data_IF_858238399236
#
_entry.id   IF_858238399236
#
_cell.length_a   1.000
_cell.length_b   1.000
_cell.length_c   1.000
_cell.angle_alpha   90.00
_cell.angle_beta   90.00
_cell.angle_gamma   90.00
#
_symmetry.space_group_name_H-M   'P 1'
#
loop_
_entity.id
_entity.type
_entity.pdbx_description
1 polymer ?
#
# COMPACT_ATOMS: atom_id res chain seq x y z
N UNK A 1 53.53 31.39 13.21
CA UNK A 1 52.75 31.32 14.78
C UNK A 1 51.58 31.33 14.25
N UNK A 2 50.88 32.60 13.34
CA UNK A 2 49.49 32.75 12.66
C UNK A 2 49.25 31.61 12.27
N UNK A 3 49.44 31.02 11.37
CA UNK A 3 49.05 29.65 10.50
C UNK A 3 48.63 28.98 11.42
N UNK A 4 49.45 28.42 12.24
CA UNK A 4 48.89 26.69 13.15
C UNK A 4 48.24 26.90 13.70
N UNK A 5 47.58 28.27 14.65
CA UNK A 5 45.97 28.43 15.76
C UNK A 5 45.09 28.18 14.40
N UNK A 6 45.05 28.32 13.58
CA UNK A 6 43.73 28.45 12.53
C UNK A 6 43.46 26.59 11.73
N UNK A 7 43.99 26.15 11.57
CA UNK A 7 44.32 24.81 11.55
C UNK A 7 43.05 24.11 12.20
N UNK A 8 43.49 24.09 13.36
CA UNK A 8 42.15 22.73 13.94
C UNK A 8 41.03 22.88 14.09
N UNK A 9 40.27 24.70 14.02
CA UNK A 9 39.40 25.31 13.80
C UNK A 9 38.36 25.17 12.50
N UNK A 10 39.70 25.00 11.52
CA UNK A 10 39.21 24.60 9.86
C UNK A 10 38.64 22.71 10.18
N UNK A 11 39.36 22.19 10.61
CA UNK A 11 39.37 20.62 10.47
C UNK A 11 38.48 20.07 11.32
N UNK A 12 37.84 20.62 12.51
CA UNK A 12 36.09 20.65 13.21
C UNK A 12 35.52 21.45 12.23
N UNK A 13 35.33 22.17 11.82
CA UNK A 13 34.46 22.90 11.10
C UNK A 13 34.09 21.67 9.53
N UNK A 14 35.18 21.20 9.03
CA UNK A 14 34.79 20.22 8.05
C UNK A 14 34.37 18.69 9.15
N UNK A 15 34.94 18.61 9.87
CA UNK A 15 34.19 17.66 9.94
C UNK A 15 33.31 17.64 10.57
N UNK A 16 32.98 18.70 10.88
CA UNK A 16 31.16 18.99 11.47
C UNK A 16 30.26 19.13 9.90
N UNK A 17 30.37 19.71 9.36
CA UNK A 17 30.22 19.90 7.41
C UNK A 17 29.66 18.31 7.17
N UNK A 18 30.59 17.37 7.30
CA UNK A 18 30.79 15.90 7.07
C UNK A 18 29.50 14.99 7.69
N UNK A 19 29.76 15.50 9.05
CA UNK A 19 28.95 14.54 9.43
C UNK A 19 27.50 15.44 9.51
N UNK A 20 27.04 16.29 9.61
CA UNK A 20 25.58 16.75 9.20
C UNK A 20 25.55 16.48 7.92
N UNK A 21 26.47 16.71 6.61
CA UNK A 21 25.91 15.70 5.24
C UNK A 21 25.74 14.35 5.27
N UNK A 22 26.46 13.72 6.42
CA UNK A 22 26.34 12.32 5.92
C UNK A 22 25.18 11.69 6.97
N UNK A 23 24.54 12.57 7.98
CA UNK A 23 23.00 12.22 8.61
C UNK A 23 22.19 13.02 7.89
N UNK A 24 22.04 14.15 7.13
CA UNK A 24 21.00 14.55 6.25
C UNK A 24 20.96 13.51 4.82
N UNK A 25 22.20 12.75 4.67
CA UNK A 25 21.98 11.48 3.62
C UNK A 25 21.31 10.15 4.02
N UNK A 26 21.55 9.77 5.58
CA UNK A 26 20.95 8.70 6.32
C UNK A 26 19.23 9.05 6.23
N UNK A 27 19.31 10.07 6.99
CA UNK A 27 17.96 10.66 6.67
C UNK A 27 17.32 10.77 5.43
N UNK A 28 17.80 11.29 4.50
CA UNK A 28 16.97 11.25 2.99
C UNK A 28 17.18 9.93 2.45
N UNK A 29 18.22 8.75 2.75
CA UNK A 29 18.00 8.04 2.50
C UNK A 29 17.06 6.63 2.78
N UNK A 30 16.19 6.91 4.56
CA UNK A 30 15.52 6.65 4.63
C UNK A 30 13.77 6.58 4.43
N UNK A 31 13.64 8.56 4.67
CA UNK A 31 12.42 8.86 3.90
C UNK A 31 12.61 8.17 2.27
N UNK A 32 13.62 8.21 1.37
CA UNK A 32 13.36 7.23 0.17
C UNK A 32 12.85 5.86 0.02
N UNK A 33 13.43 4.76 1.53
CA UNK A 33 13.14 3.63 1.64
C UNK A 33 11.61 3.32 2.15
N UNK A 34 10.96 4.36 2.83
CA UNK A 34 9.78 4.36 3.03
C UNK A 34 8.43 3.84 1.99
N UNK A 35 8.75 4.46 0.82
CA UNK A 35 7.88 4.38 -0.71
C UNK A 35 7.88 2.98 -1.33
N UNK A 36 7.11 2.54 -1.93
CA UNK A 36 7.29 1.46 -3.15
C UNK A 36 7.05 2.38 -4.53
N UNK A 37 8.53 1.77 -4.82
CA UNK A 37 9.48 2.47 -6.30
C UNK A 37 8.13 2.49 -7.51
N UNK A 38 7.31 2.03 -7.57
CA UNK A 38 6.32 1.71 -8.67
C UNK A 38 4.95 1.90 -8.26
N UNK A 39 4.20 1.89 -7.32
CA UNK A 39 3.34 2.72 -7.13
C UNK A 39 3.39 4.09 -6.29
N UNK A 40 4.34 4.22 -5.81
CA UNK A 40 4.52 5.85 -5.00
C UNK A 40 3.76 5.23 -3.29
N UNK A 41 2.63 4.52 -3.23
CA UNK A 41 2.45 3.82 -1.96
C UNK A 41 3.30 3.54 -0.49
N UNK A 42 3.38 3.33 0.52
CA UNK A 42 3.91 2.99 1.41
C UNK A 42 4.64 1.78 1.15
N UNK A 43 5.73 1.26 1.57
CA UNK A 43 6.58 -0.71 1.49
C UNK A 43 5.86 -1.28 2.56
N UNK A 44 6.52 -2.28 1.99
CA UNK A 44 6.05 -3.61 3.19
C UNK A 44 6.89 -3.11 4.35
N UNK A 45 8.12 -2.84 4.43
CA UNK A 45 8.63 -2.41 5.65
C UNK A 45 8.22 -1.32 6.36
N UNK A 46 7.46 -0.31 5.98
CA UNK A 46 6.93 0.62 6.62
C UNK A 46 5.72 0.15 7.20
N UNK A 47 4.66 -0.62 6.94
CA UNK A 47 3.68 -1.32 6.65
C UNK A 47 4.31 -2.33 8.23
N UNK A 48 4.84 -3.34 8.46
CA UNK A 48 5.46 -3.82 9.12
C UNK A 48 6.18 -2.97 10.46
N UNK A 49 6.41 -2.00 10.70
CA UNK A 49 6.84 -0.67 11.71
C UNK A 49 5.49 -0.43 11.79
N UNK A 50 4.96 0.17 11.31
CA UNK A 50 3.47 0.48 11.96
C UNK A 50 2.68 -0.54 12.39
N UNK A 51 2.58 -1.36 11.45
CA UNK A 51 1.54 -2.27 12.47
C UNK A 51 1.81 -2.72 13.96
N UNK A 52 3.28 -2.25 13.87
CA UNK A 52 3.45 -3.23 15.62
C UNK A 52 3.13 -2.16 16.96
N UNK A 53 3.06 -0.61 16.16
CA UNK A 53 2.61 0.30 16.94
C UNK A 53 1.19 0.74 16.96
N UNK A 54 0.31 -0.08 15.96
CA UNK A 54 -1.19 0.55 15.53
C UNK A 54 -1.86 -1.16 16.18
N UNK A 55 -2.23 -1.06 17.43
CA UNK A 55 -3.40 -1.94 18.04
C UNK A 55 -4.22 -0.95 18.57
N UNK A 56 -4.84 0.01 18.18
CA UNK A 56 -5.87 0.89 18.87
C UNK A 56 -7.25 0.53 18.16
N UNK A 57 -8.16 0.32 19.44
CA UNK A 57 -9.79 0.37 18.91
C UNK A 57 -10.17 1.09 18.27
N UNK A 58 -11.15 0.70 17.11
CA UNK A 58 -11.37 2.05 16.12
C UNK A 58 -10.64 1.70 15.06
N UNK A 59 -9.72 1.52 15.31
CA UNK A 59 -8.78 1.54 13.61
C UNK A 59 -9.53 -0.26 12.71
N UNK A 60 -9.01 0.04 11.71
CA UNK A 60 -9.63 -0.86 10.74
C UNK A 60 -8.40 -1.62 9.65
N UNK A 61 -7.87 -2.67 9.59
CA UNK A 61 -6.88 -3.01 8.41
C UNK A 61 -7.75 -3.69 7.60
N UNK A 62 -7.72 -3.30 6.01
CA UNK A 62 -8.29 -3.61 4.52
C UNK A 62 -7.19 -4.26 3.86
N UNK A 63 -7.15 -5.11 3.50
CA UNK A 63 -6.57 -6.22 2.32
C UNK A 63 -6.70 -5.80 1.36
N UNK A 64 -6.12 -6.17 0.42
CA UNK A 64 -6.56 -5.88 -1.39
C UNK A 64 -5.40 -7.11 -1.91
N UNK A 65 -6.15 -7.76 -3.10
CA UNK A 65 -4.99 -8.71 -3.66
C UNK A 65 -5.94 -8.51 -5.25
N UNK A 66 -4.96 -8.49 -6.26
CA UNK A 66 -5.69 -8.15 -7.83
C UNK A 66 -5.84 -9.89 -8.02
N UNK A 67 -6.94 -9.69 -8.74
CA UNK A 67 -7.57 -10.86 -9.13
C UNK A 67 -6.85 -11.51 -10.36
N UNK A 68 -6.71 -12.74 -10.62
CA UNK A 68 -5.91 -13.06 -12.00
C UNK A 68 -4.84 -12.20 -12.36
N UNK A 69 -4.18 -11.51 -11.65
CA UNK A 69 -2.57 -10.85 -11.94
C UNK A 69 -1.62 -11.29 -13.07
N UNK A 70 -1.26 -12.39 -11.97
CA UNK A 70 -0.72 -13.36 -13.12
C UNK A 70 -1.01 -13.63 -14.96
N UNK A 71 -2.25 -13.88 -15.12
CA UNK A 71 -3.10 -13.69 -16.12
C UNK A 71 -2.85 -12.61 -16.90
N UNK A 72 -2.76 -10.91 -16.35
CA UNK A 72 -2.51 -9.90 -16.79
C UNK A 72 -0.98 -9.87 -17.28
N UNK A 73 -0.15 -10.27 -16.49
CA UNK A 73 1.27 -10.35 -16.88
C UNK A 73 1.21 -11.51 -18.05
N UNK A 74 1.22 -12.41 -18.23
CA UNK A 74 0.74 -13.40 -19.14
C UNK A 74 -0.07 -13.39 -20.25
N UNK A 75 -0.99 -12.43 -20.43
CA UNK A 75 -1.26 -11.69 -21.65
C UNK A 75 -1.03 -10.67 -22.25
N UNK A 76 -0.73 -9.81 -21.37
CA UNK A 76 -0.54 -8.48 -21.91
C UNK A 76 1.25 -7.68 -21.31
N UNK A 77 1.91 -9.01 -21.00
CA UNK A 77 3.39 -8.58 -20.70
C UNK A 77 3.40 -8.00 -19.33
N UNK A 78 4.83 -7.59 -18.44
CA UNK A 78 4.72 -7.27 -16.83
C UNK A 78 4.88 -5.70 -17.13
N UNK A 79 4.80 -5.30 -18.46
CA UNK A 79 4.83 -4.06 -18.31
C UNK A 79 3.58 -3.42 -18.10
N UNK A 80 2.36 -3.86 -18.49
CA UNK A 80 1.10 -3.53 -18.44
C UNK A 80 0.53 -4.02 -17.22
N UNK A 81 0.99 -5.20 -16.73
CA UNK A 81 1.15 -5.67 -15.27
C UNK A 81 1.39 -4.37 -14.37
N UNK A 82 2.75 -3.64 -14.50
CA UNK A 82 2.85 -2.94 -13.99
C UNK A 82 1.97 -1.43 -13.98
N UNK A 83 1.56 -1.02 -14.75
CA UNK A 83 0.54 -0.07 -15.05
C UNK A 83 -0.67 -0.64 -14.11
N UNK A 84 -1.49 -1.44 -14.70
CA UNK A 84 -1.96 -2.35 -13.30
C UNK A 84 -1.80 -1.58 -12.29
N UNK A 85 -0.63 -2.10 -11.26
CA UNK A 85 -0.72 -1.98 -10.38
C UNK A 85 -0.78 -0.87 -9.73
N UNK A 86 0.35 0.42 -10.67
CA UNK A 86 0.22 2.10 -10.50
C UNK A 86 -1.07 2.35 -10.17
N UNK A 87 -2.60 2.05 -11.22
CA UNK A 87 -3.32 2.57 -11.50
C UNK A 87 -4.22 1.79 -10.32
N UNK A 88 -4.63 0.75 -9.34
CA UNK A 88 -4.54 -0.13 -8.43
C UNK A 88 -4.38 1.19 -7.23
N UNK A 89 -3.28 1.04 -7.48
CA UNK A 89 -2.79 2.06 -6.14
C UNK A 89 -3.30 3.64 -5.93
N UNK A 90 -3.46 3.78 -7.49
CA UNK A 90 -3.70 5.20 -7.37
C UNK A 90 -4.93 5.60 -6.87
N UNK A 91 -5.78 4.58 -7.22
CA UNK A 91 -6.85 4.38 -6.56
C UNK A 91 -7.83 4.23 -5.35
N UNK A 92 -6.70 3.19 -4.85
CA UNK A 92 -6.26 3.18 -3.29
C UNK A 92 -5.93 4.24 -2.63
N UNK A 93 -5.16 5.09 -3.25
CA UNK A 93 -4.69 6.33 -2.12
C UNK A 93 -5.73 7.36 -2.51
N UNK A 94 -6.84 7.42 -3.59
CA UNK A 94 -7.57 8.45 -3.69
C UNK A 94 -8.68 8.71 -2.50
N UNK A 95 -9.25 6.97 -2.43
CA UNK A 95 -10.02 6.73 -1.72
C UNK A 95 -9.37 7.12 -0.02
N UNK A 96 -8.60 6.44 -0.07
CA UNK A 96 -8.08 5.91 1.39
C UNK A 96 -7.66 6.68 2.44
N UNK A 97 -6.51 7.56 1.52
CA UNK A 97 -5.36 8.09 1.69
C UNK A 97 -5.39 9.44 3.44
N UNK A 98 -6.53 9.92 2.85
CA UNK A 98 -7.17 11.31 4.05
C UNK A 98 -7.68 10.28 5.46
N UNK A 99 -7.72 8.81 4.92
CA UNK A 99 -8.57 8.81 6.86
C UNK A 99 -7.41 7.34 6.89
N UNK A 100 -6.17 7.21 6.17
CA UNK A 100 -5.60 6.15 6.62
C UNK A 100 -3.95 6.31 6.40
N UNK A 101 -3.31 4.77 6.20
CA UNK A 101 -2.12 4.81 5.69
C UNK A 101 -2.06 4.02 4.30
N UNK A 102 -1.20 4.05 2.98
CA UNK A 102 -2.12 3.32 2.22
C UNK A 102 -0.41 2.24 1.88
N UNK A 103 -0.55 1.30 1.71
CA UNK A 103 1.00 -0.04 1.59
C UNK A 103 0.82 -0.64 0.07
N UNK A 104 1.82 -0.86 -0.14
CA UNK A 104 1.86 -2.24 -1.27
C UNK A 104 2.75 -2.95 -0.37
N UNK A 105 2.29 -4.54 0.01
CA UNK A 105 3.06 -5.07 1.22
C UNK A 105 3.44 -6.10 0.17
N UNK A 106 3.13 -6.84 -1.17
CA UNK A 106 3.91 -8.05 -1.73
C UNK A 106 3.68 -7.64 -3.32
N UNK A 107 3.84 -8.25 -4.01
CA UNK A 107 3.63 -7.76 -5.65
C UNK A 107 2.22 -7.55 -5.93
N UNK A 108 1.34 -8.17 -5.94
CA UNK A 108 -0.12 -7.99 -6.61
C UNK A 108 -1.33 -7.52 -4.50
N UNK A 109 -0.28 -7.86 -4.15
CA UNK A 109 -1.00 -7.16 -2.14
C UNK A 109 -0.89 -5.94 -1.96
N UNK A 110 -2.30 -5.15 -1.77
CA UNK A 110 -1.81 -4.10 -0.59
C UNK A 110 -2.66 -4.18 0.52
N UNK A 111 -2.52 -3.04 1.49
CA UNK A 111 -3.36 -2.54 2.45
C UNK A 111 -3.30 -1.32 3.23
N UNK A 112 -4.37 -1.23 4.04
CA UNK A 112 -4.44 0.08 4.38
C UNK A 112 -4.90 -0.05 5.72
N UNK A 113 -4.00 1.00 6.34
CA UNK A 113 -4.46 0.86 7.90
C UNK A 113 -4.81 2.47 8.39
N UNK A 114 -6.81 2.23 8.53
CA UNK A 114 -7.29 3.23 8.02
C UNK A 114 -7.83 3.47 10.05
N UNK A 115 -7.44 4.68 10.07
CA UNK A 115 -7.45 5.26 11.76
C UNK A 115 -8.95 5.16 12.07
N UNK A 116 -9.82 5.69 11.24
CA UNK A 116 -11.48 5.81 11.82
C UNK A 116 -11.83 4.34 10.95
N UNK A 117 -12.48 3.36 11.44
CA UNK A 117 -12.99 2.54 11.47
C UNK A 117 -14.69 2.95 10.51
N UNK A 118 -15.01 3.81 11.07
CA UNK A 118 -16.84 4.32 10.54
C UNK A 118 -16.65 4.47 9.27
N UNK A 119 -15.16 5.12 8.70
CA UNK A 119 -15.05 5.59 7.49
C UNK A 119 -14.95 4.32 6.34
N UNK A 120 -14.72 3.06 7.11
CA UNK A 120 -14.58 1.93 5.64
C UNK A 120 -15.22 2.22 4.44
N UNK A 121 -16.99 1.79 4.94
CA UNK A 121 -17.57 1.93 4.14
C UNK A 121 -17.76 2.72 2.83
N UNK A 122 -17.55 3.76 3.42
CA UNK A 122 -17.42 4.79 2.56
C UNK A 122 -15.95 4.95 1.61
N UNK A 123 -15.07 4.71 2.13
CA UNK A 123 -13.79 4.10 1.37
C UNK A 123 -13.87 3.06 0.09
N UNK A 124 -14.47 2.10 0.89
CA UNK A 124 -14.62 1.17 0.11
C UNK A 124 -15.26 1.12 -1.46
N UNK A 125 -16.68 2.22 -0.95
CA UNK A 125 -17.37 2.47 -2.22
C UNK A 125 -16.93 3.03 -2.82
N UNK A 126 -16.03 4.34 -2.53
CA UNK A 126 -15.45 4.79 -3.32
C UNK A 126 -14.17 4.24 -4.18
N UNK A 127 -13.41 3.44 -3.36
CA UNK A 127 -12.43 2.57 -3.92
C UNK A 127 -13.15 1.67 -5.20
N UNK A 128 -14.08 1.59 -5.34
CA UNK A 128 -14.86 0.25 -6.17
C UNK A 128 -15.12 1.42 -7.54
N UNK A 129 -15.98 2.36 -7.00
CA UNK A 129 -16.09 3.40 -8.03
C UNK A 129 -15.43 3.74 -9.02
N UNK A 130 -14.35 4.28 -8.09
CA UNK A 130 -13.16 4.65 -9.10
C UNK A 130 -12.44 3.48 -9.84
N UNK A 131 -11.92 2.20 -9.68
CA UNK A 131 -11.92 1.43 -10.15
C UNK A 131 -12.89 0.48 -11.14
N UNK A 132 -13.84 0.65 -11.36
CA UNK A 132 -14.65 0.76 -12.19
C UNK A 132 -14.51 1.88 -13.58
N UNK A 133 -15.09 3.26 -12.92
CA UNK A 133 -14.38 4.02 -13.88
C UNK A 133 -13.13 3.90 -14.83
N UNK A 134 -11.86 3.57 -13.73
CA UNK A 134 -10.65 3.46 -14.58
C UNK A 134 -10.73 2.19 -15.61
N UNK A 135 -10.91 1.27 -14.94
CA UNK A 135 -11.43 -0.22 -15.97
C UNK A 135 -12.21 -0.13 -17.49
N UNK A 136 -13.09 1.26 -17.63
CA UNK A 136 -13.61 1.35 -18.47
C UNK A 136 -13.00 2.06 -19.59
N UNK A 137 -11.42 2.19 -19.31
CA UNK A 137 -10.99 3.32 -19.74
C UNK A 137 -9.68 2.43 -20.51
N UNK A 138 -9.15 1.50 -19.41
CA UNK A 138 -8.12 0.42 -19.17
C UNK A 138 -9.06 -0.86 -19.04
N UNK A 139 -9.49 -1.69 -20.48
CA UNK A 139 -9.82 -3.15 -20.64
C UNK A 139 -9.26 -4.01 -19.85
N UNK A 140 -7.63 -3.82 -20.24
CA UNK A 140 -6.57 -4.73 -19.07
C UNK A 140 -6.89 -4.87 -17.43
N UNK A 141 -7.11 -3.84 -17.18
CA UNK A 141 -7.25 -3.41 -15.98
C UNK A 141 -8.04 -4.82 -14.67
N UNK A 142 -7.48 -5.36 -14.09
CA UNK A 142 -8.43 -6.48 -13.54
C UNK A 142 -8.92 -6.25 -12.27
N UNK A 143 -9.73 -6.90 -11.77
CA UNK A 143 -10.67 -6.36 -10.42
C UNK A 143 -10.36 -6.85 -9.64
N UNK A 144 -10.47 -6.00 -7.91
CA UNK A 144 -9.53 -6.39 -7.11
C UNK A 144 -10.35 -7.04 -6.28
N UNK A 145 -10.04 -7.92 -5.68
CA UNK A 145 -10.54 -8.28 -3.92
C UNK A 145 -10.09 -7.74 -2.63
N UNK A 146 -11.19 -7.83 -2.02
CA UNK A 146 -10.58 -6.98 -0.55
C UNK A 146 -11.00 -7.09 0.34
N UNK A 147 -10.92 -7.04 1.73
CA UNK A 147 -11.56 -7.77 2.87
C UNK A 147 -10.85 -6.81 4.30
N UNK A 148 -11.56 -6.84 5.16
CA UNK A 148 -11.23 -6.23 6.16
C UNK A 148 -11.50 -6.29 7.36
N UNK A 149 -10.61 -6.26 8.63
CA UNK A 149 -10.66 -6.63 9.97
C UNK A 149 -11.00 -5.45 10.99
N UNK A 150 -11.61 -4.94 12.00
CA UNK A 150 -11.42 -4.25 13.23
C UNK A 150 -9.82 -5.29 13.68
N UNK A 151 -9.46 -3.78 14.06
CA UNK A 151 -7.80 -4.30 15.00
C UNK A 151 -8.36 -3.46 16.54
N UNK A 152 -8.16 -4.71 17.09
CA UNK A 152 -8.19 -5.03 18.27
C UNK A 152 -6.96 -4.93 19.64
N UNK A 153 -6.56 -5.49 20.81
CA UNK A 153 -5.50 -5.57 21.40
C UNK A 153 -4.68 -6.74 21.36
N UNK A 154 -5.64 -7.01 19.67
CA UNK A 154 -4.87 -8.66 19.23
C UNK A 154 -3.57 -8.24 18.49
N UNK A 155 -2.50 -9.57 18.09
CA UNK A 155 -1.69 -9.42 17.56
C UNK A 155 -2.27 -9.12 16.13
N UNK A 156 -1.40 -8.09 15.06
CA UNK A 156 -1.66 -7.51 14.34
C UNK A 156 -1.46 -9.14 13.09
N UNK A 157 -0.75 -9.76 13.65
CA UNK A 157 -0.63 -10.94 12.43
C UNK A 157 -2.51 -11.38 12.18
N UNK A 158 -2.76 -11.83 14.26
CA UNK A 158 -4.29 -12.27 13.55
C UNK A 158 -5.28 -11.49 12.96
N UNK A 159 -4.89 -10.44 13.07
CA UNK A 159 -5.76 -9.54 12.60
C UNK A 159 -5.58 -9.50 10.60
N UNK A 160 -4.43 -9.56 10.56
CA UNK A 160 -4.18 -9.85 8.77
C UNK A 160 -5.11 -10.71 8.66
N UNK A 161 -5.25 -12.48 9.42
CA UNK A 161 -5.49 -13.48 9.06
C UNK A 161 -7.11 -13.64 8.55
N UNK A 162 -7.76 -12.47 9.41
CA UNK A 162 -9.27 -12.24 9.29
C UNK A 162 -9.19 -11.54 8.65
N UNK A 163 -8.64 -10.46 8.13
CA UNK A 163 -8.85 -9.62 7.07
C UNK A 163 -8.68 -10.41 5.54
N UNK A 164 -8.16 -11.36 5.52
CA UNK A 164 -7.55 -12.59 4.47
C UNK A 164 -8.56 -13.05 4.42
N UNK A 165 -9.13 -13.63 5.51
CA UNK A 165 -10.20 -14.56 5.17
C UNK A 165 -11.49 -14.29 4.61
N UNK A 166 -11.99 -12.76 5.14
CA UNK A 166 -12.87 -12.09 4.65
C UNK A 166 -13.01 -11.55 3.02
N UNK A 167 -11.45 -11.35 2.73
CA UNK A 167 -10.95 -11.15 1.53
C UNK A 167 -11.57 -12.35 0.71
N UNK A 168 -11.10 -13.41 1.08
CA UNK A 168 -11.29 -14.09 0.39
C UNK A 168 -12.20 -15.34 -0.01
N UNK A 169 -13.52 -15.28 1.38
CA UNK A 169 -14.75 -15.45 0.93
C UNK A 169 -15.72 -14.35 -0.04
N UNK A 170 -15.39 -12.38 0.02
CA UNK A 170 -16.00 -11.87 -1.18
C UNK A 170 -15.12 -12.33 -2.36
N UNK A 171 -13.75 -12.81 -2.87
CA UNK A 171 -13.22 -13.26 -4.41
C UNK A 171 -14.38 -14.26 -4.37
N UNK A 172 -14.93 -15.55 -3.48
CA UNK A 172 -15.67 -16.64 -3.77
C UNK A 172 -17.39 -16.39 -3.82
N UNK A 173 -17.42 -15.49 -3.44
CA UNK A 173 -18.83 -14.73 -3.20
C UNK A 173 -18.83 -14.43 -4.81
N UNK A 174 -18.26 -13.40 -5.38
CA UNK A 174 -18.22 -12.32 -6.67
C UNK A 174 -18.04 -13.77 -7.42
N UNK A 175 -16.85 -14.30 -8.30
CA UNK A 175 -16.80 -15.86 -8.74
C UNK A 175 -17.92 -16.35 -8.86
N UNK A 176 -18.86 -17.18 -7.83
CA UNK A 176 -19.98 -17.40 -8.14
C UNK A 176 -20.94 -16.89 -8.42
N UNK A 177 -21.06 -15.64 -8.42
CA UNK A 177 -22.03 -14.47 -9.08
C UNK A 177 -21.78 -14.63 -10.50
N UNK A 178 -20.67 -14.54 -10.97
CA UNK A 178 -19.95 -14.16 -12.29
C UNK A 178 -20.59 -15.60 -13.22
N UNK A 179 -20.28 -16.74 -12.27
CA UNK A 179 -20.49 -18.02 -13.15
C UNK A 179 -21.78 -18.42 -13.53
N UNK A 180 -22.84 -17.37 -12.23
CA UNK A 180 -24.46 -18.11 -12.68
C UNK A 180 -24.86 -16.30 -13.61
N UNK A 181 -24.59 -15.72 -13.79
CA UNK A 181 -24.88 -14.67 -14.80
C UNK A 181 -24.37 -14.59 -16.32
N UNK A 182 -23.35 -15.79 -16.31
CA UNK A 182 -22.86 -16.58 -17.58
C UNK A 182 -23.51 -17.64 -17.96
N UNK A 183 -24.25 -18.68 -16.86
CA UNK A 183 -24.83 -19.60 -17.11
C UNK A 183 -26.33 -19.08 -17.42
N UNK A 184 -27.23 -17.62 -17.07
CA UNK A 184 -28.04 -17.35 -17.50
C UNK A 184 -28.66 -16.74 -18.46
N UNK A 185 -27.14 -16.34 -19.49
CA UNK A 185 -27.57 -15.47 -20.89
C UNK A 185 -27.43 -17.36 -22.22
N UNK A 186 -27.16 -18.50 -21.92
CA UNK A 186 -27.55 -19.22 -22.66
C UNK A 186 -29.19 -19.84 -22.48
#
# INVERSE_FOLDING_TARGET
AIIQTGLPQLHVTWLSVTLLSVLYFIYCSEMWNQLDALTGLLNQNSYLNRAVEMCRSGEVLVVFDVDDFKQVNDCYGHLKGDICLAEIAACIKKAYARHGYCYRTGGDEFCVLLRDGDREQACARDFVRRLSERRKELDFLPTVSFGSAALSSENVITVKDRADHNMYRYKKERKAHRISEDAGEE
#
